data_IF_367036742078
#
_entry.id   IF_367036742078
#
_cell.length_a   1.000
_cell.length_b   1.000
_cell.length_c   1.000
_cell.angle_alpha   90.00
_cell.angle_beta   90.00
_cell.angle_gamma   90.00
#
_symmetry.space_group_name_H-M   'P 1'
#
loop_
_entity.id
_entity.type
_entity.pdbx_description
1 polymer ?
#
# COMPACT_ATOMS: atom_id res chain seq x y z
N UNK A 1 -1.05 27.10 51.10
CA UNK A 1 -0.94 27.31 49.76
C UNK A 1 0.14 26.61 49.60
N UNK A 2 0.17 26.28 48.28
CA UNK A 2 -1.05 25.50 47.67
C UNK A 2 0.24 24.19 47.17
N UNK A 3 -0.50 22.74 47.27
CA UNK A 3 0.29 21.27 46.78
C UNK A 3 -0.43 21.97 44.93
N UNK A 4 -0.36 22.20 44.12
CA UNK A 4 -0.86 22.27 43.12
C UNK A 4 -0.03 22.69 41.94
N UNK A 5 1.16 22.80 41.77
CA UNK A 5 2.42 23.58 40.79
C UNK A 5 3.26 21.82 40.45
N UNK A 6 3.03 20.71 40.82
CA UNK A 6 3.30 19.65 39.92
C UNK A 6 2.40 18.55 38.81
N UNK A 7 1.71 19.06 38.02
CA UNK A 7 0.96 18.92 36.87
C UNK A 7 0.85 19.79 35.88
N UNK A 8 2.36 20.38 35.37
CA UNK A 8 2.55 20.69 33.94
C UNK A 8 3.78 20.35 33.88
N UNK A 9 3.63 19.57 32.42
CA UNK A 9 5.22 19.39 31.80
C UNK A 9 6.08 17.83 32.01
N UNK A 10 4.82 16.71 31.38
CA UNK A 10 5.69 15.62 31.19
C UNK A 10 5.18 14.94 30.17
N UNK A 11 4.92 15.73 29.53
CA UNK A 11 3.87 15.22 28.17
C UNK A 11 5.01 16.33 26.77
N UNK A 12 6.52 15.99 26.60
CA UNK A 12 6.98 16.14 25.29
C UNK A 12 7.37 14.59 25.01
N UNK A 13 6.88 13.58 25.17
CA UNK A 13 7.47 12.12 24.73
C UNK A 13 7.13 11.66 22.96
N UNK A 14 8.25 12.20 22.37
CA UNK A 14 8.22 11.11 21.05
C UNK A 14 7.02 11.64 19.72
N UNK A 15 7.34 13.13 19.52
CA UNK A 15 7.22 13.13 18.23
C UNK A 15 7.92 12.31 17.21
N UNK A 16 7.71 10.76 16.58
CA UNK A 16 7.90 10.67 15.29
C UNK A 16 9.16 10.67 14.92
N UNK A 17 10.16 9.77 15.24
CA UNK A 17 11.22 8.90 14.31
C UNK A 17 10.52 8.53 13.09
N UNK A 18 10.06 9.35 11.87
CA UNK A 18 9.48 8.35 10.58
C UNK A 18 10.13 9.44 9.32
N UNK A 19 11.30 10.35 9.55
CA UNK A 19 11.79 10.15 8.39
C UNK A 19 12.22 8.76 7.87
N UNK A 20 11.53 7.75 6.91
CA UNK A 20 11.99 6.64 6.04
C UNK A 20 12.81 6.80 5.15
N UNK A 21 14.08 6.95 5.34
CA UNK A 21 15.51 5.99 4.08
C UNK A 21 14.37 6.71 2.60
N UNK A 22 14.04 7.39 2.29
CA UNK A 22 14.31 7.47 0.70
C UNK A 22 15.94 6.68 0.31
N UNK A 23 15.81 5.36 0.97
CA UNK A 23 17.19 4.65 0.01
C UNK A 23 16.16 3.71 -0.79
N UNK A 24 17.07 3.78 -2.44
CA UNK A 24 16.43 2.25 -3.17
C UNK A 24 16.70 1.20 -2.50
N UNK A 25 15.84 0.41 -1.60
CA UNK A 25 15.65 -0.92 -1.37
C UNK A 25 14.92 -1.68 -2.23
N UNK A 26 16.06 -2.22 -2.82
CA UNK A 26 15.67 -3.23 -3.92
C UNK A 26 14.82 -4.10 -2.14
N UNK A 27 13.68 -4.24 -2.28
CA UNK A 27 13.04 -4.83 -1.23
C UNK A 27 12.80 -5.99 -1.25
N UNK A 28 13.43 -7.20 -0.87
CA UNK A 28 13.33 -8.38 -1.32
C UNK A 28 12.33 -9.03 -1.40
N UNK A 29 11.77 -9.01 -2.49
CA UNK A 29 9.85 -9.81 -2.35
C UNK A 29 9.99 -11.02 -1.96
N UNK A 30 9.00 -10.61 -0.54
CA UNK A 30 9.52 -11.34 0.61
C UNK A 30 7.90 -10.82 1.02
N UNK A 31 6.94 -12.09 1.91
CA UNK A 31 5.63 -12.09 2.60
C UNK A 31 5.70 -10.59 2.95
N UNK A 32 5.96 -10.04 3.69
CA UNK A 32 5.53 -8.59 3.61
C UNK A 32 5.64 -7.40 2.45
N UNK A 33 6.30 -7.91 1.23
CA UNK A 33 5.61 -7.27 0.12
C UNK A 33 4.35 -7.37 -0.56
N UNK A 34 4.33 -8.69 -0.54
CA UNK A 34 2.87 -9.55 -0.49
C UNK A 34 1.88 -8.96 0.49
N UNK A 35 1.96 -8.70 1.97
CA UNK A 35 0.71 -8.56 2.32
C UNK A 35 0.91 -7.01 2.25
N UNK A 36 1.94 -5.97 1.83
CA UNK A 36 1.35 -4.58 1.36
C UNK A 36 0.60 -4.45 0.65
N UNK A 37 0.88 -5.17 -0.55
CA UNK A 37 0.40 -5.36 -1.90
C UNK A 37 -1.11 -5.62 -1.82
N UNK A 38 -1.47 -7.12 -0.68
CA UNK A 38 -2.48 -7.54 -1.11
C UNK A 38 -3.74 -6.08 0.26
N UNK A 39 -3.28 -5.41 1.02
CA UNK A 39 -3.71 -4.13 1.68
C UNK A 39 -4.23 -2.86 0.78
N UNK A 40 -3.12 -2.69 -0.21
CA UNK A 40 -3.27 -1.58 -1.51
C UNK A 40 -4.53 -1.92 -2.17
N UNK A 41 -4.35 -3.20 -2.46
CA UNK A 41 -5.60 -3.70 -3.56
C UNK A 41 -7.05 -4.01 -2.90
N UNK A 42 -6.74 -4.38 -1.11
CA UNK A 42 -8.23 -4.74 -0.60
C UNK A 42 -8.64 -3.26 0.07
N UNK A 43 -7.98 -2.11 -0.02
CA UNK A 43 -8.43 -0.43 -0.18
C UNK A 43 -8.69 0.34 -1.16
N UNK A 44 -8.23 -0.29 -1.88
CA UNK A 44 -9.22 -0.05 -3.59
C UNK A 44 -10.19 -0.66 -3.89
N UNK A 45 -10.32 -2.32 -3.74
CA UNK A 45 -11.35 -2.60 -3.60
C UNK A 45 -12.60 -2.03 -3.14
N UNK A 46 -12.21 -1.86 -1.86
CA UNK A 46 -13.24 -1.31 -1.13
C UNK A 46 -13.99 -0.04 -1.45
N UNK A 47 -12.80 1.44 -2.27
CA UNK A 47 -13.39 2.63 -2.58
C UNK A 47 -14.15 2.23 -3.52
N UNK A 48 -14.30 0.95 -4.76
CA UNK A 48 -14.67 0.91 -5.90
C UNK A 48 -15.72 0.08 -5.44
N UNK A 49 -15.82 -0.18 -4.44
CA UNK A 49 -17.42 -1.17 -3.76
C UNK A 49 -18.21 0.37 -3.35
N UNK A 50 -17.70 1.21 -3.13
CA UNK A 50 -18.49 2.23 -2.72
C UNK A 50 -18.71 3.43 -3.90
N UNK A 51 -17.84 3.65 -5.09
CA UNK A 51 -17.72 4.54 -6.28
C UNK A 51 -17.61 3.11 -7.62
N UNK A 52 -18.37 2.54 -8.06
CA UNK A 52 -17.89 1.38 -9.11
C UNK A 52 -17.84 2.45 -10.05
N UNK A 53 -16.29 2.08 -11.45
CA UNK A 53 -16.22 2.14 -12.49
C UNK A 53 -15.86 1.20 -13.23
N UNK A 54 -16.29 0.99 -14.20
CA UNK A 54 -16.05 -0.19 -15.10
C UNK A 54 -14.36 -0.41 -15.12
N UNK A 55 -13.36 0.44 -15.41
CA UNK A 55 -11.96 0.19 -15.52
C UNK A 55 -11.50 -0.10 -14.41
N UNK A 56 -12.24 0.44 -13.07
CA UNK A 56 -11.91 0.23 -11.99
C UNK A 56 -11.73 -1.14 -11.74
N UNK A 57 -12.64 -1.92 -11.99
CA UNK A 57 -12.75 -3.62 -11.95
C UNK A 57 -12.06 -4.11 -12.61
N UNK A 58 -11.46 -4.00 -14.13
CA UNK A 58 -10.59 -4.45 -14.74
C UNK A 58 -9.06 -4.13 -14.08
N UNK A 59 -8.47 -3.21 -13.57
CA UNK A 59 -7.58 -3.21 -12.61
C UNK A 59 -7.49 -3.96 -11.29
N UNK A 60 -8.50 -3.97 -10.96
CA UNK A 60 -8.33 -4.59 -9.89
C UNK A 60 -8.43 -5.90 -9.78
N UNK A 61 -8.93 -6.66 -11.25
CA UNK A 61 -8.91 -8.29 -11.19
C UNK A 61 -7.38 -8.67 -11.75
N UNK A 62 -6.83 -7.67 -12.45
CA UNK A 62 -5.37 -7.58 -13.29
C UNK A 62 -4.15 -7.53 -11.87
N UNK A 63 -4.26 -6.47 -10.86
CA UNK A 63 -3.53 -6.55 -9.88
C UNK A 63 -3.80 -8.17 -8.94
N UNK A 64 -4.86 -8.07 -8.97
CA UNK A 64 -5.38 -9.56 -8.03
C UNK A 64 -4.53 -10.77 -9.15
N UNK A 65 -4.50 -10.71 -9.98
CA UNK A 65 -4.35 -12.02 -10.58
C UNK A 65 -2.27 -11.68 -10.72
N UNK A 66 -1.98 -11.06 -11.11
CA UNK A 66 -0.38 -10.97 -10.56
C UNK A 66 0.28 -11.29 -9.24
N UNK A 67 -0.68 -10.43 -8.14
CA UNK A 67 -0.60 -11.05 -6.76
C UNK A 67 -0.51 -12.24 -6.29
N UNK A 68 -1.24 -13.01 -6.87
CA UNK A 68 -1.61 -14.53 -7.17
C UNK A 68 -0.65 -15.06 -7.75
N UNK A 69 -0.07 -14.82 -8.94
CA UNK A 69 1.31 -15.40 -9.24
C UNK A 69 2.47 -15.14 -8.98
N UNK A 70 2.30 -13.98 -8.35
CA UNK A 70 3.31 -13.70 -7.57
C UNK A 70 3.80 -14.43 -6.20
N UNK A 71 2.57 -14.95 -5.79
CA UNK A 71 2.84 -16.02 -4.75
C UNK A 71 3.26 -17.15 -4.96
N UNK A 72 3.08 -17.47 -6.49
CA UNK A 72 2.95 -19.16 -6.63
C UNK A 72 4.52 -19.51 -7.61
N UNK A 73 5.10 -17.92 -7.95
CA UNK A 73 5.96 -17.94 -8.60
C UNK A 73 7.41 -18.26 -8.22
N UNK A 74 8.26 -18.83 -7.68
CA UNK A 74 9.07 -19.84 -7.03
C UNK A 74 10.61 -19.06 -7.62
N UNK A 75 11.03 -18.65 -8.96
CA UNK A 75 12.11 -17.95 -9.67
C UNK A 75 11.98 -16.76 -9.61
N UNK A 76 13.13 -16.05 -8.50
CA UNK A 76 13.45 -15.03 -8.59
C UNK A 76 13.51 -13.74 -9.25
N UNK A 77 13.68 -13.63 -10.36
CA UNK A 77 14.51 -12.84 -11.29
C UNK A 77 12.67 -12.69 -12.07
N UNK A 78 11.66 -13.92 -12.03
CA UNK A 78 10.16 -13.70 -12.65
C UNK A 78 9.61 -13.19 -11.62
N UNK A 79 9.60 -13.55 -10.07
CA UNK A 79 8.80 -12.92 -9.38
C UNK A 79 9.65 -11.36 -9.21
N UNK A 80 10.64 -11.17 -9.75
CA UNK A 80 11.10 -9.00 -9.99
C UNK A 80 10.43 -8.80 -11.34
N UNK A 81 10.14 -9.30 -12.19
CA UNK A 81 9.19 -9.23 -13.00
C UNK A 81 7.63 -8.97 -12.68
N UNK A 82 6.76 -9.78 -11.77
CA UNK A 82 5.54 -9.74 -11.46
C UNK A 82 5.48 -8.53 -10.90
N UNK A 83 6.42 -8.15 -9.60
CA UNK A 83 6.26 -7.04 -8.72
C UNK A 83 6.30 -6.14 -9.37
N UNK A 84 7.23 -5.61 -10.68
CA UNK A 84 6.88 -4.60 -11.12
C UNK A 84 5.92 -4.30 -11.56
N UNK A 85 5.28 -5.28 -12.80
CA UNK A 85 4.20 -5.45 -13.24
C UNK A 85 2.85 -4.86 -12.16
N UNK A 86 2.94 -5.65 -11.06
CA UNK A 86 1.96 -5.63 -9.81
C UNK A 86 2.03 -4.12 -9.40
N UNK A 87 3.48 -3.62 -9.12
CA UNK A 87 3.48 -2.08 -8.83
C UNK A 87 2.31 -0.97 -9.73
N UNK A 88 3.23 -1.48 -11.11
CA UNK A 88 2.07 -0.45 -12.13
C UNK A 88 0.52 -0.60 -12.44
N UNK A 89 0.37 -2.19 -11.87
CA UNK A 89 -1.45 -2.45 -11.96
C UNK A 89 -1.83 -1.42 -10.90
N UNK A 90 -1.48 -1.44 -9.56
CA UNK A 90 -1.63 -1.00 -8.30
C UNK A 90 -1.62 0.35 -8.30
N UNK A 91 -0.77 1.10 -8.78
CA UNK A 91 -0.98 2.11 -8.95
C UNK A 91 -1.96 2.90 -9.83
N UNK A 92 -2.04 2.10 -11.25
CA UNK A 92 -3.51 2.36 -12.22
C UNK A 92 -4.81 2.22 -11.67
N UNK A 93 -5.02 0.70 -10.64
CA UNK A 93 -6.19 0.87 -9.98
C UNK A 93 -6.08 1.55 -8.61
N UNK A 94 -5.44 2.75 -8.22
CA UNK A 94 -5.08 3.46 -6.89
C UNK A 94 -5.86 4.78 -7.56
N UNK A 95 -5.23 4.98 -9.12
CA UNK A 95 -5.83 5.93 -9.60
C UNK A 95 -7.12 6.20 -9.92
N UNK A 96 -7.60 5.48 -10.23
CA UNK A 96 -8.91 5.02 -11.18
C UNK A 96 -10.29 4.65 -9.91
N UNK A 97 -9.42 4.21 -8.48
CA UNK A 97 -10.13 4.21 -7.48
C UNK A 97 -10.49 5.56 -6.67
N UNK A 98 -9.50 6.45 -6.80
CA UNK A 98 -9.29 7.33 -6.29
C UNK A 98 -9.73 8.87 -6.76
N UNK A 99 -10.00 8.22 -8.49
CA UNK A 99 -10.63 9.28 -9.40
C UNK A 99 -11.01 8.43 -10.63
N UNK A 100 -12.30 8.10 -10.37
CA UNK A 100 -13.31 7.67 -11.41
C UNK A 100 -13.63 7.79 -12.64
N UNK A 101 -13.56 9.56 -12.36
CA UNK A 101 -13.49 10.09 -13.91
C UNK A 101 -12.81 10.66 -14.74
N UNK A 102 -11.41 10.22 -14.10
CA UNK A 102 -9.94 10.38 -15.32
C UNK A 102 -10.28 12.24 -15.42
N UNK A 103 -10.40 13.27 -15.33
CA UNK A 103 -10.21 14.30 -15.65
C UNK A 103 -9.20 14.97 -14.33
#
# INVERSE_FOLDING_TARGET
>A
MTLRKILISTLASIFVAWATVAVAQQVAIGKSYEDGKAAEISAARLRLATRPAVTGMQELNEAEGLLRQLKTTAEASSRRKIAAELDLAVTRLDIVANDPTGR
#
